data_IF_594180787911
#
_entry.id   IF_594180787911
#
_cell.length_a   1.000
_cell.length_b   1.000
_cell.length_c   1.000
_cell.angle_alpha   90.00
_cell.angle_beta   90.00
_cell.angle_gamma   90.00
#
_symmetry.space_group_name_H-M   'P 1'
#
loop_
_entity.id
_entity.type
_entity.pdbx_description
1 polymer ?
#
# COMPACT_ATOMS: atom_id res chain seq x y z
N UNK A 1 37.10 -32.03 -20.72
CA UNK A 1 36.33 -32.26 -19.97
C UNK A 1 35.18 -30.74 -19.58
N UNK A 2 33.93 -30.36 -19.81
CA UNK A 2 33.69 -28.90 -19.61
C UNK A 2 32.24 -29.71 -18.60
N UNK A 3 32.56 -28.77 -17.71
CA UNK A 3 31.87 -28.74 -16.30
C UNK A 3 30.80 -27.83 -16.20
N UNK A 4 29.33 -28.55 -16.91
CA UNK A 4 28.07 -27.15 -17.42
C UNK A 4 27.64 -27.04 -15.60
N UNK A 5 27.52 -25.95 -15.39
CA UNK A 5 27.16 -25.64 -14.11
C UNK A 5 25.28 -24.88 -14.29
N UNK A 6 24.34 -26.21 -13.97
CA UNK A 6 23.39 -25.72 -13.89
C UNK A 6 23.06 -25.28 -12.93
N UNK A 7 22.28 -24.06 -13.61
CA UNK A 7 21.86 -22.78 -13.08
C UNK A 7 20.41 -23.06 -12.54
N UNK A 8 20.06 -23.33 -11.35
CA UNK A 8 18.47 -23.56 -10.69
C UNK A 8 18.06 -22.50 -10.74
N UNK A 9 16.78 -22.45 -12.06
CA UNK A 9 15.44 -21.45 -12.17
C UNK A 9 14.75 -21.85 -10.76
N UNK A 10 14.91 -21.00 -10.17
CA UNK A 10 13.80 -20.55 -9.01
C UNK A 10 12.51 -20.51 -9.69
N UNK A 11 11.87 -21.32 -9.31
CA UNK A 11 10.34 -21.08 -10.38
C UNK A 11 9.93 -20.05 -9.71
N UNK A 12 9.23 -18.83 -10.16
CA UNK A 12 8.64 -17.66 -10.84
C UNK A 12 7.24 -18.35 -10.04
N UNK A 13 6.72 -18.12 -8.87
CA UNK A 13 4.95 -18.29 -8.55
C UNK A 13 4.50 -17.06 -9.36
N UNK A 14 3.77 -17.57 -10.73
CA UNK A 14 2.47 -16.39 -11.24
C UNK A 14 1.61 -16.30 -10.10
N UNK A 15 1.11 -15.26 -10.01
CA UNK A 15 -0.12 -15.08 -8.98
C UNK A 15 -1.47 -14.53 -10.21
N UNK A 16 -1.29 -14.95 -11.07
CA UNK A 16 -2.15 -14.73 -12.13
C UNK A 16 -2.17 -13.45 -12.91
N UNK A 17 -2.99 -12.97 -13.88
CA UNK A 17 -2.89 -11.57 -15.10
C UNK A 17 -4.04 -10.82 -14.42
N UNK A 18 -3.23 -9.39 -14.29
CA UNK A 18 -4.17 -8.26 -13.73
C UNK A 18 -4.16 -7.52 -15.07
N UNK A 19 -5.13 -6.75 -15.37
CA UNK A 19 -5.52 -5.72 -16.78
C UNK A 19 -4.29 -6.66 -18.21
N UNK A 20 -4.47 -7.60 -18.23
CA UNK A 20 -2.95 -8.15 -19.31
C UNK A 20 -1.53 -8.46 -18.51
N UNK A 21 -1.26 -7.40 -17.45
CA UNK A 21 0.40 -7.81 -17.13
C UNK A 21 0.38 -8.87 -15.80
N UNK A 22 1.44 -9.68 -16.16
CA UNK A 22 1.67 -10.96 -15.42
C UNK A 22 2.28 -10.01 -14.02
N UNK A 23 1.16 -10.62 -12.94
CA UNK A 23 1.57 -10.53 -11.26
C UNK A 23 2.87 -11.03 -11.00
N UNK A 24 3.89 -10.26 -10.29
CA UNK A 24 5.10 -10.77 -10.20
C UNK A 24 5.19 -10.86 -8.23
N UNK A 25 5.29 -11.47 -7.54
CA UNK A 25 5.96 -10.74 -6.08
C UNK A 25 7.21 -10.57 -5.84
N UNK A 26 7.34 -9.51 -5.31
CA UNK A 26 8.52 -8.76 -5.11
C UNK A 26 8.82 -7.74 -5.97
N UNK A 27 8.12 -7.05 -6.63
CA UNK A 27 8.67 -6.35 -7.36
C UNK A 27 9.20 -4.43 -7.10
N UNK A 28 10.17 -4.15 -6.72
CA UNK A 28 10.78 -3.21 -6.16
C UNK A 28 10.69 -2.04 -7.60
N UNK A 29 9.97 -2.23 -8.51
CA UNK A 29 9.81 -1.33 -9.69
C UNK A 29 8.26 -0.78 -9.84
N UNK A 30 7.22 -1.28 -8.89
CA UNK A 30 6.39 -1.07 -9.55
C UNK A 30 5.86 0.32 -9.09
N UNK A 31 6.33 1.04 -8.80
CA UNK A 31 5.90 2.62 -8.54
C UNK A 31 6.54 2.94 -9.66
N UNK A 32 7.50 2.34 -10.66
CA UNK A 32 7.59 2.83 -12.19
C UNK A 32 6.55 2.72 -13.37
N UNK A 33 5.76 1.52 -12.90
CA UNK A 33 4.76 1.05 -13.95
C UNK A 33 3.91 1.38 -14.10
N UNK A 34 2.97 1.19 -12.38
CA UNK A 34 1.68 2.02 -12.25
C UNK A 34 1.56 3.41 -12.03
N UNK A 35 0.55 4.04 -12.50
CA UNK A 35 0.37 5.70 -12.29
C UNK A 35 0.16 5.58 -10.88
N UNK A 36 -0.32 6.56 -10.06
CA UNK A 36 -0.75 6.95 -8.81
C UNK A 36 -2.58 7.42 -9.07
N UNK A 37 -2.89 6.84 -8.13
CA UNK A 37 -4.46 6.59 -8.70
C UNK A 37 -5.01 7.25 -7.44
N UNK A 38 -5.96 8.33 -7.52
CA UNK A 38 -6.14 8.08 -5.68
C UNK A 38 -7.68 8.05 -5.54
N UNK A 39 -8.65 7.74 -4.71
CA UNK A 39 -10.02 7.51 -4.30
C UNK A 39 -10.53 9.04 -4.91
N UNK A 40 -11.65 9.02 -5.62
CA UNK A 40 -12.84 9.82 -5.41
C UNK A 40 -13.63 10.51 -4.15
N UNK A 41 -13.89 11.46 -4.14
CA UNK A 41 -14.72 12.49 -3.23
C UNK A 41 -15.64 12.95 -4.14
N UNK A 42 -16.59 12.82 -3.23
CA UNK A 42 -18.13 13.23 -3.46
C UNK A 42 -17.84 14.61 -3.22
N UNK A 43 -18.56 16.07 -4.50
CA UNK A 43 -18.38 17.41 -4.36
C UNK A 43 -18.57 17.69 -3.07
N UNK A 44 -17.71 18.95 -2.68
CA UNK A 44 -18.29 19.48 -0.68
C UNK A 44 -19.83 19.98 -1.45
N UNK A 45 -20.28 20.45 -2.14
CA UNK A 45 -21.75 21.03 -2.14
C UNK A 45 -22.79 19.69 -1.89
N UNK A 46 -22.32 18.78 -2.31
CA UNK A 46 -23.32 17.31 -2.23
C UNK A 46 -23.05 16.67 -0.84
N UNK A 47 -21.84 16.75 -0.17
CA UNK A 47 -21.57 16.19 1.09
C UNK A 47 -21.86 16.93 2.25
N UNK A 48 -22.10 17.94 2.26
CA UNK A 48 -23.18 18.82 3.13
C UNK A 48 -24.33 18.62 3.37
N UNK A 49 -25.11 18.23 2.36
CA UNK A 49 -26.26 17.38 2.48
C UNK A 49 -26.30 16.24 3.27
N UNK A 50 -25.85 15.64 3.73
CA UNK A 50 -26.15 14.17 4.58
C UNK A 50 -24.58 13.98 5.65
N UNK A 51 -24.92 13.06 5.85
CA UNK A 51 -23.79 12.08 6.35
C UNK A 51 -22.87 11.13 6.07
N UNK A 52 -23.46 10.31 5.17
CA UNK A 52 -22.90 9.16 4.14
C UNK A 52 -21.39 9.50 3.93
N UNK A 53 -21.21 8.48 3.92
CA UNK A 53 -19.61 8.69 3.28
C UNK A 53 -18.97 8.92 1.98
N UNK A 54 -18.21 9.63 1.77
CA UNK A 54 -17.90 10.59 0.76
C UNK A 54 -16.93 10.25 -0.22
N UNK A 55 -15.97 9.29 0.52
CA UNK A 55 -15.07 8.82 -0.52
C UNK A 55 -15.19 7.41 -1.20
N UNK A 56 -15.31 7.31 -2.32
CA UNK A 56 -15.46 6.20 -2.79
C UNK A 56 -14.10 5.30 -3.10
N UNK A 57 -14.30 4.15 -2.73
CA UNK A 57 -13.17 3.50 -2.67
C UNK A 57 -12.90 2.96 -4.31
N UNK A 58 -11.19 2.39 -4.59
CA UNK A 58 -11.14 2.05 -5.24
C UNK A 58 -11.61 0.46 -5.92
N UNK A 59 -11.62 0.32 -6.99
CA UNK A 59 -11.94 -1.42 -7.31
C UNK A 59 -10.96 -2.12 -6.74
N UNK A 60 -11.13 -3.24 -6.48
CA UNK A 60 -10.05 -4.23 -5.50
C UNK A 60 -8.68 -4.15 -6.72
N UNK A 61 -9.33 -4.42 -7.87
CA UNK A 61 -8.31 -4.58 -9.03
C UNK A 61 -7.43 -3.24 -8.75
N UNK A 62 -7.68 -1.90 -8.73
CA UNK A 62 -6.54 -0.98 -8.36
C UNK A 62 -6.33 -0.93 -7.33
N UNK A 63 -6.87 -1.32 -6.24
CA UNK A 63 -5.86 -1.28 -5.33
C UNK A 63 -5.06 -2.31 -5.18
N UNK A 64 -4.56 -3.42 -5.73
CA UNK A 64 -3.84 -3.97 -5.91
C UNK A 64 -2.84 -3.25 -6.79
N UNK A 65 -3.23 -3.07 -7.74
CA UNK A 65 -2.32 -1.72 -8.77
C UNK A 65 -1.24 -1.03 -7.63
N UNK A 66 -1.90 -0.31 -7.05
CA UNK A 66 -1.76 1.00 -6.00
C UNK A 66 -0.79 0.50 -4.85
N UNK A 67 -1.11 -1.08 -4.49
CA UNK A 67 -0.12 -1.39 -3.55
C UNK A 67 1.06 -2.21 -3.88
N UNK A 68 0.91 -2.68 -5.04
CA UNK A 68 1.94 -2.81 -6.39
C UNK A 68 3.40 -1.67 -6.10
N UNK A 69 2.98 -0.48 -6.01
CA UNK A 69 3.69 0.78 -5.87
C UNK A 69 4.84 0.57 -4.66
N UNK A 70 4.55 -0.20 -4.12
CA UNK A 70 5.30 -0.38 -2.87
C UNK A 70 6.92 -0.88 -3.27
N UNK A 71 7.68 -0.55 -2.63
CA UNK A 71 9.29 -1.15 -2.98
C UNK A 71 9.41 -2.13 -2.13
N UNK A 72 8.28 -2.32 -0.82
CA UNK A 72 9.13 -3.26 0.26
C UNK A 72 10.93 -3.00 0.67
N UNK A 73 10.96 -1.63 1.11
CA UNK A 73 12.37 -1.40 1.60
C UNK A 73 12.58 -2.01 2.97
N UNK A 74 13.82 -2.35 2.47
CA UNK A 74 14.45 -3.38 3.74
C UNK A 74 14.59 -2.35 5.01
N UNK A 75 14.19 -1.04 5.08
CA UNK A 75 14.46 -0.05 5.86
C UNK A 75 13.27 0.98 5.85
N UNK A 76 12.39 0.85 6.12
CA UNK A 76 10.65 1.36 5.83
C UNK A 76 10.28 2.39 6.97
N UNK A 77 11.34 3.69 6.19
CA UNK A 77 10.56 5.14 7.16
C UNK A 77 9.18 5.27 7.06
N UNK A 78 8.32 4.78 6.48
CA UNK A 78 7.39 4.95 6.46
C UNK A 78 6.61 3.86 7.67
N UNK A 79 7.17 3.02 8.11
CA UNK A 79 6.37 2.39 9.39
C UNK A 79 7.53 2.74 10.66
N UNK A 80 8.57 3.89 10.45
CA UNK A 80 9.16 3.83 11.66
C UNK A 80 8.42 5.32 12.41
N UNK A 81 7.99 5.47 13.88
CA UNK A 81 7.60 6.51 14.16
C UNK A 81 8.91 7.21 14.83
N UNK A 82 9.50 7.56 14.00
CA UNK A 82 11.02 7.93 14.89
C UNK A 82 10.79 9.78 14.90
N UNK A 83 11.00 10.26 16.34
CA UNK A 83 10.72 12.07 16.29
C UNK A 83 12.06 12.47 15.75
N UNK A 84 11.67 13.64 15.06
CA UNK A 84 12.74 14.45 14.45
C UNK A 84 12.72 15.68 14.65
N UNK A 85 13.64 16.33 15.67
CA UNK A 85 13.20 17.84 16.31
C UNK A 85 11.79 18.03 16.39
N UNK A 86 11.50 17.08 16.95
CA UNK A 86 9.79 17.31 17.86
C UNK A 86 8.28 16.74 16.90
N UNK A 87 8.76 16.47 15.80
CA UNK A 87 7.95 16.23 14.67
C UNK A 87 8.15 14.27 14.87
N UNK A 88 7.20 14.06 14.44
CA UNK A 88 6.87 12.33 13.92
C UNK A 88 7.07 12.18 12.68
N UNK A 89 8.27 11.52 11.99
CA UNK A 89 8.13 10.71 11.03
C UNK A 89 7.91 9.34 10.88
N UNK A 90 7.16 9.36 9.59
CA UNK A 90 6.33 7.84 9.93
C UNK A 90 5.15 7.61 10.41
N UNK A 91 4.86 6.29 10.59
CA UNK A 91 3.31 5.93 11.44
C UNK A 91 4.44 6.05 12.69
N UNK A 92 3.44 6.69 13.45
CA UNK A 92 3.71 6.57 15.16
C UNK A 92 2.82 4.86 15.97
N UNK A 93 2.28 4.31 15.23
CA UNK A 93 2.15 3.06 15.93
C UNK A 93 2.94 1.71 14.79
N UNK A 94 3.70 2.58 14.07
CA UNK A 94 4.90 1.59 13.52
C UNK A 94 3.60 0.50 13.09
N UNK A 95 2.83 1.08 12.09
CA UNK A 95 2.54 -0.11 11.25
C UNK A 95 3.36 -0.96 10.09
N UNK A 96 2.48 -2.05 9.88
CA UNK A 96 3.43 -2.93 9.18
C UNK A 96 3.27 -2.49 7.74
N UNK A 97 3.73 -1.56 6.92
CA UNK A 97 3.00 -0.92 5.64
C UNK A 97 3.32 -1.45 4.65
N UNK A 98 4.83 -2.26 4.53
CA UNK A 98 5.43 -2.85 3.61
C UNK A 98 4.77 -4.32 3.50
N UNK A 99 4.59 -4.88 4.75
CA UNK A 99 3.76 -6.23 4.15
C UNK A 99 2.39 -6.10 3.74
N UNK A 100 1.95 -5.52 4.48
CA UNK A 100 0.42 -5.72 3.84
C UNK A 100 0.17 -5.53 2.61
N UNK A 101 0.57 -4.22 2.14
CA UNK A 101 1.23 -3.89 0.73
C UNK A 101 1.34 -5.15 -0.11
N UNK A 102 2.53 -5.82 0.13
CA UNK A 102 2.66 -6.73 -0.58
C UNK A 102 1.76 -7.79 -0.42
N UNK A 103 0.86 -8.15 0.76
CA UNK A 103 -0.44 -8.72 0.59
C UNK A 103 -1.41 -8.53 -0.03
N UNK A 104 -2.06 -7.33 -0.24
CA UNK A 104 -2.98 -7.00 -0.67
C UNK A 104 -2.48 -6.78 -2.52
N UNK A 105 -1.03 -6.70 -2.84
CA UNK A 105 -0.84 -6.85 -4.32
C UNK A 105 -0.77 -8.20 -4.26
N UNK A 106 -0.66 -8.86 -3.80
CA UNK A 106 -1.25 -11.03 -4.07
C UNK A 106 -1.98 -11.38 -4.02
N UNK A 107 -2.97 -10.78 -3.50
CA UNK A 107 -4.28 -10.83 -3.40
C UNK A 107 -4.52 -11.36 -1.91
N UNK A 108 -3.70 -11.55 -0.87
CA UNK A 108 -3.82 -12.22 0.37
C UNK A 108 -4.65 -11.33 1.35
N UNK A 109 -5.98 -11.05 0.95
CA UNK A 109 -6.61 -10.32 2.17
C UNK A 109 -6.35 -10.34 3.64
N UNK A 110 -7.25 -11.44 3.83
CA UNK A 110 -7.06 -11.99 5.07
C UNK A 110 -6.16 -11.70 5.84
N UNK A 111 -5.06 -12.07 5.38
CA UNK A 111 -3.37 -11.83 5.76
C UNK A 111 -3.57 -10.42 6.27
N UNK A 112 -3.51 -9.66 4.69
CA UNK A 112 -3.45 -8.32 4.90
C UNK A 112 -4.17 -7.63 6.12
N UNK A 113 -5.06 -7.78 6.24
CA UNK A 113 -6.32 -7.66 7.77
C UNK A 113 -5.40 -7.84 8.64
N UNK A 114 -5.55 -9.04 8.99
CA UNK A 114 -4.69 -9.67 10.10
C UNK A 114 -3.13 -9.29 10.45
N UNK A 115 -2.75 -8.67 9.59
CA UNK A 115 -1.37 -7.64 9.78
C UNK A 115 -1.63 -6.13 10.35
N UNK A 116 -2.80 -5.46 9.61
CA UNK A 116 -3.46 -4.61 9.42
C UNK A 116 -3.50 -4.16 11.24
N UNK A 117 -4.60 -5.21 11.70
CA UNK A 117 -5.14 -5.54 12.83
C UNK A 117 -3.64 -5.22 13.88
N UNK A 118 -2.72 -6.03 13.63
CA UNK A 118 -1.65 -5.88 14.66
C UNK A 118 -1.10 -5.06 15.35
N UNK A 119 -1.44 -3.83 14.57
CA UNK A 119 -0.94 -2.47 15.20
C UNK A 119 -1.99 -1.62 14.99
N UNK A 120 -3.11 -1.71 14.59
CA UNK A 120 -4.05 -0.53 14.12
C UNK A 120 -5.39 -1.78 14.61
N UNK A 121 -6.12 -1.44 16.31
CA UNK A 121 -6.99 -1.93 16.54
C UNK A 121 -8.24 -1.25 15.80
N UNK A 122 -8.49 -0.43 15.79
CA UNK A 122 -9.70 0.74 15.05
C UNK A 122 -9.34 1.07 13.61
N UNK A 123 -8.92 0.49 12.52
CA UNK A 123 -8.60 0.76 11.17
C UNK A 123 -9.55 1.83 10.65
N UNK A 124 -10.95 1.56 10.37
CA UNK A 124 -11.97 1.93 10.22
C UNK A 124 -12.03 3.56 10.78
N UNK A 125 -11.68 3.93 11.80
CA UNK A 125 -11.54 5.05 12.78
C UNK A 125 -10.76 6.04 11.85
N UNK A 126 -9.47 4.89 12.23
CA UNK A 126 -8.31 6.09 12.22
C UNK A 126 -7.75 6.08 10.85
N UNK A 127 -7.96 5.28 10.07
CA UNK A 127 -7.88 6.15 8.61
C UNK A 127 -8.77 7.18 8.34
N UNK A 128 -9.62 7.66 8.96
CA UNK A 128 -11.23 8.86 8.32
C UNK A 128 -9.68 9.67 8.60
N UNK A 129 -9.08 9.77 9.93
CA UNK A 129 -8.29 11.22 10.75
C UNK A 129 -7.03 10.93 10.53
N UNK A 130 -6.02 9.92 9.90
CA UNK A 130 -5.07 9.86 10.12
C UNK A 130 -4.08 10.97 8.66
N UNK A 131 -3.08 11.82 9.17
CA UNK A 131 -2.89 12.62 8.63
C UNK A 131 -1.88 12.02 7.43
N UNK A 132 -1.68 10.93 7.13
CA UNK A 132 -0.78 9.96 6.74
C UNK A 132 0.76 10.19 6.70
N UNK A 133 1.33 10.78 7.92
CA UNK A 133 2.81 10.39 8.05
C UNK A 133 3.15 10.04 7.37
N UNK A 134 3.04 8.72 6.95
CA UNK A 134 3.85 7.49 6.44
C UNK A 134 3.92 7.74 5.31
N UNK A 135 3.31 8.62 4.46
CA UNK A 135 3.46 9.02 3.00
C UNK A 135 4.41 9.84 2.71
N UNK A 136 4.40 10.68 4.19
CA UNK A 136 5.66 11.54 3.36
C UNK A 136 6.71 11.43 3.66
N UNK A 137 6.94 10.47 5.17
CA UNK A 137 8.41 9.40 5.25
C UNK A 137 8.88 8.40 3.82
N UNK A 138 7.91 8.64 3.14
CA UNK A 138 8.45 7.47 1.86
C UNK A 138 9.70 7.40 1.20
N UNK A 139 10.08 7.01 0.79
CA UNK A 139 11.41 7.11 -0.31
C UNK A 139 10.53 7.51 -1.50
N UNK A 140 9.57 6.85 -1.77
CA UNK A 140 9.13 7.05 -2.89
C UNK A 140 8.83 8.45 -3.43
N UNK A 141 8.45 9.18 -1.97
CA UNK A 141 8.31 10.45 -1.84
C UNK A 141 8.95 11.49 -2.62
N UNK A 142 10.58 11.05 -2.51
CA UNK A 142 11.46 12.04 -3.43
C UNK A 142 11.20 12.01 -5.12
N UNK A 143 10.50 10.65 -5.47
CA UNK A 143 10.51 11.40 -7.15
C UNK A 143 8.93 11.41 -7.44
N UNK A 144 8.34 12.30 -6.53
CA UNK A 144 6.57 12.55 -6.64
C UNK A 144 5.80 11.27 -6.81
N UNK A 145 6.32 9.92 -6.21
CA UNK A 145 5.74 8.83 -6.35
C UNK A 145 5.35 8.86 -5.07
N UNK A 146 4.41 9.61 -4.56
CA UNK A 146 4.07 9.31 -2.99
C UNK A 146 2.88 8.01 -2.56
N UNK A 147 3.45 7.14 -2.02
CA UNK A 147 2.51 5.93 -1.71
C UNK A 147 1.05 6.42 -1.69
N UNK A 148 0.25 7.58 -1.62
CA UNK A 148 -0.91 8.33 -1.15
C UNK A 148 -2.18 7.45 -1.68
N UNK A 149 -2.01 6.04 -2.31
CA UNK A 149 -3.02 4.90 -2.56
C UNK A 149 -2.26 3.65 -2.14
N UNK A 150 -1.27 3.69 -1.01
CA UNK A 150 -1.41 1.83 -0.63
C UNK A 150 -3.05 1.78 0.20
N UNK A 151 -3.47 1.07 -0.42
CA UNK A 151 -4.77 0.65 0.24
C UNK A 151 -4.80 1.30 1.46
N UNK A 152 -5.21 2.38 1.80
CA UNK A 152 -5.18 2.44 3.25
C UNK A 152 -6.19 1.46 3.87
N UNK A 153 -5.77 1.40 5.18
CA UNK A 153 -6.89 0.94 6.10
C UNK A 153 -8.31 1.48 5.68
N UNK A 154 -8.40 2.52 5.19
CA UNK A 154 -9.64 3.48 5.08
C UNK A 154 -10.39 2.66 4.11
N UNK A 155 -9.47 2.15 2.69
CA UNK A 155 -10.14 1.30 2.04
C UNK A 155 -10.65 -0.31 2.12
N UNK A 156 -10.29 -0.89 3.39
CA UNK A 156 -10.59 -1.57 3.46
C UNK A 156 -11.39 -2.31 4.71
N UNK A 157 -11.76 -1.05 5.64
CA UNK A 157 -12.62 -0.76 6.89
C UNK A 157 -13.94 -0.76 6.28
N UNK A 158 -14.42 0.23 5.04
CA UNK A 158 -15.52 0.43 4.29
C UNK A 158 -16.19 -0.14 3.62
N UNK A 159 -15.43 -1.61 3.56
CA UNK A 159 -16.27 -2.87 2.80
C UNK A 159 -16.79 -3.79 3.98
#
# INVERSE_FOLDING_TARGET
>A
MRLQSDVHSRGTHHIGSFDGKEIRMGKPTGFLEYERKEAKAVSPKERIKNFNEFHTPLSEAEQRCQSARCMDCGVPFCQSGMNIKGMTSGCPLNNLIPEWNDLVYTGNWEQAYNRLHKTSNFPEFTSRVCPALCEKACTCGLNGCLLYTSPSPRDYAAS
#
